data_IF_241763530990
#
_entry.id   IF_241763530990
#
_cell.length_a   1.000
_cell.length_b   1.000
_cell.length_c   1.000
_cell.angle_alpha   90.00
_cell.angle_beta   90.00
_cell.angle_gamma   90.00
#
_symmetry.space_group_name_H-M   'P 1'
#
loop_
_entity.id
_entity.type
_entity.pdbx_description
1 polymer ?
#
# COMPACT_ATOMS: atom_id res chain seq x y z
N UNK A 1 25.02 5.79 -14.32
CA UNK A 1 24.57 4.75 -14.55
C UNK A 1 23.55 4.28 -13.45
N UNK A 2 22.47 5.02 -13.27
CA UNK A 2 21.68 5.01 -11.83
C UNK A 2 20.35 3.58 -12.00
N UNK A 3 20.73 2.57 -11.73
CA UNK A 3 19.82 1.67 -11.62
C UNK A 3 18.20 1.90 -11.39
N UNK A 4 17.26 1.49 -11.99
CA UNK A 4 16.14 1.85 -11.31
C UNK A 4 15.84 1.01 -10.13
N UNK A 5 15.58 1.37 -8.82
CA UNK A 5 15.49 1.22 -7.88
C UNK A 5 13.86 1.85 -7.18
N UNK A 6 13.00 1.35 -6.30
CA UNK A 6 11.70 1.55 -6.09
C UNK A 6 11.84 1.57 -4.42
N UNK A 7 12.06 2.84 -3.68
CA UNK A 7 12.01 3.21 -2.26
C UNK A 7 10.74 2.39 -1.83
N UNK A 8 10.40 1.58 -0.47
CA UNK A 8 9.14 1.12 -0.04
C UNK A 8 9.32 1.82 1.46
N UNK A 9 10.38 2.27 1.76
CA UNK A 9 9.51 3.24 3.32
C UNK A 9 9.07 4.53 2.78
N UNK A 10 8.64 5.20 3.71
CA UNK A 10 7.67 6.56 3.82
C UNK A 10 5.95 6.07 4.00
N UNK A 11 5.28 6.83 3.72
CA UNK A 11 4.09 6.80 3.78
C UNK A 11 3.55 7.44 2.59
N UNK A 12 2.38 7.11 1.63
CA UNK A 12 1.19 7.60 1.06
C UNK A 12 -0.04 6.54 1.01
N UNK A 13 -0.95 7.17 0.11
CA UNK A 13 -2.30 6.43 0.01
C UNK A 13 -2.08 5.00 -0.32
N UNK A 14 -3.57 4.67 0.22
CA UNK A 14 -3.17 2.99 -0.64
C UNK A 14 -4.64 2.31 -0.63
N UNK A 15 -4.56 1.64 -1.75
CA UNK A 15 -6.03 1.21 -2.20
C UNK A 15 -5.71 -0.41 -2.13
N UNK A 16 -6.69 -1.32 -1.50
CA UNK A 16 -6.51 -2.41 -0.85
C UNK A 16 -7.85 -3.40 -1.69
N UNK A 17 -7.66 -4.20 -2.63
CA UNK A 17 -8.23 -4.70 -2.78
C UNK A 17 -8.85 -6.33 -2.38
N UNK A 18 -10.06 -6.37 -1.81
CA UNK A 18 -10.54 -7.25 -1.21
C UNK A 18 -11.80 -7.76 -1.19
N UNK A 19 -12.09 -9.00 -1.56
CA UNK A 19 -13.43 -9.62 -1.06
C UNK A 19 -14.70 -8.87 -2.62
N UNK A 20 -14.24 -8.47 -3.81
CA UNK A 20 -14.91 -7.69 -4.96
C UNK A 20 -15.27 -5.96 -4.38
N UNK A 21 -14.24 -5.94 -2.94
CA UNK A 21 -14.04 -4.45 -2.26
C UNK A 21 -13.33 -3.46 -2.72
N UNK A 22 -13.23 -2.52 -2.74
CA UNK A 22 -11.98 -1.59 -2.43
C UNK A 22 -11.92 -0.50 -1.40
N UNK A 23 -11.31 -1.11 -0.33
CA UNK A 23 -10.61 0.01 0.43
C UNK A 23 -9.31 1.01 0.42
N UNK A 24 -9.55 2.34 0.84
CA UNK A 24 -9.29 3.31 0.22
C UNK A 24 -8.27 3.39 1.90
N UNK A 25 -7.24 4.04 1.85
CA UNK A 25 -6.65 4.34 3.19
C UNK A 25 -4.98 5.08 3.02
N UNK A 26 -4.22 4.69 4.08
CA UNK A 26 -2.84 5.36 4.16
C UNK A 26 -2.26 4.13 4.48
N UNK A 27 -1.07 3.97 3.83
CA UNK A 27 -0.03 3.18 4.05
C UNK A 27 1.23 4.29 4.71
N UNK A 28 1.86 3.63 5.96
CA UNK A 28 2.93 3.87 6.36
C UNK A 28 4.38 2.72 6.54
N UNK A 29 5.48 3.19 6.21
CA UNK A 29 6.75 2.16 7.19
C UNK A 29 7.92 2.83 7.25
N UNK A 30 8.14 3.10 8.58
CA UNK A 30 9.29 3.93 8.93
C UNK A 30 10.70 3.39 8.36
N UNK A 31 11.15 2.08 8.33
CA UNK A 31 12.43 1.02 7.88
C UNK A 31 12.04 0.02 7.06
N UNK A 32 13.26 -0.52 6.38
CA UNK A 32 13.01 -1.61 5.46
C UNK A 32 12.98 -2.65 6.50
N UNK A 33 13.14 -2.76 8.01
CA UNK A 33 12.81 -3.97 8.78
C UNK A 33 11.67 -3.80 9.14
N UNK A 34 10.52 -2.56 9.30
CA UNK A 34 9.36 -2.72 9.64
C UNK A 34 8.25 -2.99 8.49
N UNK A 35 7.12 -3.86 9.68
CA UNK A 35 6.11 -3.99 8.22
C UNK A 35 5.24 -2.82 8.19
N UNK A 36 4.46 -2.92 6.80
CA UNK A 36 3.68 -2.04 6.61
C UNK A 36 2.15 -1.48 7.35
N UNK A 37 2.26 -0.20 8.02
CA UNK A 37 0.81 0.03 8.60
C UNK A 37 -0.24 0.46 7.99
N UNK A 38 -1.15 0.15 7.66
CA UNK A 38 -2.42 0.25 6.76
C UNK A 38 -3.89 0.77 7.62
N UNK A 39 -3.38 2.22 7.46
CA UNK A 39 -4.83 2.92 8.13
C UNK A 39 -6.07 3.30 6.77
N UNK A 40 -7.33 3.04 7.40
CA UNK A 40 -8.22 3.04 6.59
C UNK A 40 -8.71 4.80 6.82
N UNK A 41 -9.65 5.58 5.69
CA UNK A 41 -9.73 6.72 6.01
C UNK A 41 -10.24 7.20 7.63
N UNK A 42 -11.26 6.77 8.12
CA UNK A 42 -11.90 6.23 9.63
C UNK A 42 -10.78 6.55 11.02
N UNK A 43 -9.66 6.05 10.29
CA UNK A 43 -8.57 5.60 11.35
C UNK A 43 -8.35 4.59 11.60
N UNK A 44 -9.20 3.48 11.57
CA UNK A 44 -9.20 2.15 11.78
C UNK A 44 -8.08 1.43 11.26
N UNK A 45 -7.56 0.49 11.75
CA UNK A 45 -6.15 -0.18 11.52
C UNK A 45 -7.37 -1.02 10.04
N UNK A 46 -6.54 -0.87 9.16
CA UNK A 46 -7.17 -1.90 7.97
C UNK A 46 -6.45 -2.77 7.77
N UNK A 47 -6.99 -4.18 8.31
CA UNK A 47 -6.71 -5.29 8.23
C UNK A 47 -6.52 -6.36 6.82
N UNK A 48 -5.81 -6.87 6.15
CA UNK A 48 -5.93 -7.39 4.75
C UNK A 48 -5.91 -8.90 5.51
N UNK A 49 -7.11 -9.72 5.09
CA UNK A 49 -7.40 -10.96 5.18
C UNK A 49 -6.17 -11.97 4.75
N UNK A 50 -5.69 -12.72 5.54
CA UNK A 50 -4.83 -13.71 5.66
C UNK A 50 -4.71 -14.81 4.55
N UNK A 51 -3.59 -14.24 3.55
CA UNK A 51 -3.98 -15.69 2.29
C UNK A 51 -2.68 -15.02 1.07
N UNK A 52 -2.91 -14.68 -0.40
CA UNK A 52 -2.74 -14.69 -1.21
C UNK A 52 -2.54 -13.52 -1.44
N UNK A 53 -1.13 -12.34 -0.83
CA UNK A 53 -1.19 -10.85 -1.16
C UNK A 53 -0.83 -10.94 -2.31
N UNK A 54 -0.72 -9.46 -2.94
CA UNK A 54 -0.52 -9.40 -3.99
C UNK A 54 0.23 -7.71 -3.73
N UNK A 55 1.37 -7.08 -3.83
CA UNK A 55 1.91 -5.34 -3.55
C UNK A 55 2.47 -5.33 -4.63
N UNK A 56 1.61 -3.79 -5.26
CA UNK A 56 2.06 -3.00 -6.57
C UNK A 56 2.38 -1.32 -6.01
N UNK A 57 3.71 -1.31 -6.31
CA UNK A 57 4.33 -0.03 -6.14
C UNK A 57 4.11 0.98 -7.78
N UNK A 58 3.36 1.42 -7.87
CA UNK A 58 2.92 1.79 -9.10
C UNK A 58 4.01 3.42 -8.93
N UNK A 59 4.61 3.95 -10.11
CA UNK A 59 5.62 5.19 -10.07
C UNK A 59 4.24 5.89 -9.97
N UNK A 60 4.95 7.47 -9.78
CA UNK A 60 4.17 8.68 -9.49
C UNK A 60 3.67 8.77 -10.96
N UNK A 61 1.49 8.97 -10.91
CA UNK A 61 1.09 9.67 -12.27
C UNK A 61 -0.33 8.98 -12.11
N UNK A 62 -0.14 8.48 -11.11
CA UNK A 62 -1.86 7.78 -10.69
C UNK A 62 -1.77 6.88 -10.91
N UNK A 63 -2.87 5.91 -10.65
CA UNK A 63 -3.44 4.58 -10.96
C UNK A 63 -4.74 4.49 -11.08
N UNK A 64 -4.95 3.62 -12.16
CA UNK A 64 -6.29 3.39 -12.84
C UNK A 64 -6.75 2.11 -12.49
N UNK A 65 -7.57 1.20 -11.94
CA UNK A 65 -7.67 0.25 -12.42
C UNK A 65 -9.34 -0.05 -12.45
N UNK A 66 -9.44 -1.33 -12.90
CA UNK A 66 -11.06 -1.56 -13.80
C UNK A 66 -11.80 -2.58 -13.26
#
# INVERSE_FOLDING_TARGET
TSLPATETTGEGPVYVFSDGKVQTGTWARETVDDWFTLTAENGDELVVKPGRIWVQTPPTGGVTFE
#
